data_IF_264854760199
#
_entry.id   IF_264854760199
#
_cell.length_a   1.000
_cell.length_b   1.000
_cell.length_c   1.000
_cell.angle_alpha   90.00
_cell.angle_beta   90.00
_cell.angle_gamma   90.00
#
_symmetry.space_group_name_H-M   'P 1'
#
loop_
_entity.id
_entity.type
_entity.pdbx_description
1 polymer ?
#
# COMPACT_ATOMS: atom_id res chain seq x y z
N UNK A 1 -8.62 -21.32 5.95
CA UNK A 1 -8.02 -20.28 5.73
C UNK A 1 -8.08 -19.43 4.42
N UNK A 2 -8.63 -17.43 4.65
CA UNK A 2 -8.58 -17.32 3.39
C UNK A 2 -6.75 -16.60 2.91
N UNK A 3 -6.58 -16.76 2.24
CA UNK A 3 -5.56 -16.38 1.42
C UNK A 3 -5.60 -15.35 1.31
N UNK A 4 -4.22 -14.44 1.58
CA UNK A 4 -4.05 -13.16 1.72
C UNK A 4 -3.44 -12.99 0.30
N UNK A 5 -4.11 -12.20 -0.41
CA UNK A 5 -3.49 -11.59 -2.01
C UNK A 5 -3.16 -10.35 -1.96
N UNK A 6 -3.40 -9.95 -1.46
CA UNK A 6 -3.30 -8.23 -1.54
C UNK A 6 -3.41 -7.27 -0.01
N UNK A 7 -3.00 -5.95 -0.17
CA UNK A 7 -3.68 -5.30 1.76
C UNK A 7 -4.51 -4.74 1.69
N UNK A 8 -6.05 -4.69 0.76
CA UNK A 8 -7.48 -4.70 0.87
C UNK A 8 -7.97 -5.81 1.69
N UNK A 9 -7.74 -6.77 1.11
CA UNK A 9 -7.41 -8.55 1.93
C UNK A 9 -7.06 -8.11 3.50
N UNK A 10 -6.32 -7.83 3.88
CA UNK A 10 -5.34 -7.78 5.05
C UNK A 10 -6.86 -6.22 6.01
N UNK A 11 -7.28 -5.59 5.38
CA UNK A 11 -7.72 -4.41 5.83
C UNK A 11 -9.26 -5.05 6.28
N UNK A 12 -10.36 -5.90 5.30
CA UNK A 12 -11.31 -6.69 5.39
C UNK A 12 -11.15 -8.03 6.55
N UNK A 13 -10.11 -8.31 6.38
CA UNK A 13 -9.55 -9.54 7.87
C UNK A 13 -9.65 -8.55 8.78
N UNK A 14 -9.00 -7.64 9.69
CA UNK A 14 -8.67 -6.58 10.22
C UNK A 14 -10.54 -5.52 10.86
N UNK A 15 -11.50 -5.24 9.97
CA UNK A 15 -12.49 -4.82 9.66
C UNK A 15 -13.51 -6.21 10.55
N UNK A 16 -13.24 -7.35 10.44
CA UNK A 16 -13.82 -8.23 11.37
C UNK A 16 -13.21 -8.58 12.24
N UNK A 17 -12.11 -8.35 12.85
CA UNK A 17 -11.00 -8.62 13.92
C UNK A 17 -10.99 -8.31 15.27
N UNK A 18 -10.78 -6.39 14.45
CA UNK A 18 -10.35 -5.58 15.46
C UNK A 18 -11.83 -5.13 15.99
N UNK A 19 -11.66 -4.16 17.44
CA UNK A 19 -12.46 -4.16 17.96
C UNK A 19 -12.68 -2.38 17.01
N UNK A 20 -14.26 -2.81 16.45
CA UNK A 20 -14.88 -1.02 15.75
C UNK A 20 -14.56 0.06 16.10
N UNK A 21 -14.30 0.62 17.48
CA UNK A 21 -13.17 2.00 17.33
C UNK A 21 -12.26 2.23 17.35
N UNK A 22 -11.23 0.76 17.40
CA UNK A 22 -10.12 0.63 17.17
C UNK A 22 -9.90 0.76 15.51
N UNK A 23 -10.02 0.28 14.89
CA UNK A 23 -10.38 -0.05 13.40
C UNK A 23 -10.99 1.69 13.06
N UNK A 24 -11.74 1.86 12.82
CA UNK A 24 -12.22 2.96 12.68
C UNK A 24 -11.21 4.09 12.76
N UNK A 25 -10.76 4.41 14.37
CA UNK A 25 -9.53 5.06 14.38
C UNK A 25 -8.18 5.30 13.28
N UNK A 26 -7.91 4.15 12.90
CA UNK A 26 -6.50 3.66 12.27
C UNK A 26 -7.04 4.24 10.76
N UNK A 27 -8.36 3.73 10.30
CA UNK A 27 -8.68 3.59 8.76
C UNK A 27 -9.74 4.97 8.60
N UNK A 28 -9.98 5.93 9.21
CA UNK A 28 -10.76 6.79 8.49
C UNK A 28 -9.61 7.85 8.27
N UNK A 29 -10.61 8.63 7.01
CA UNK A 29 -9.86 10.21 6.73
C UNK A 29 -10.36 11.09 7.51
N UNK A 30 -10.09 12.72 7.48
CA UNK A 30 -10.59 13.75 7.80
C UNK A 30 -11.91 13.93 6.94
N UNK A 31 -13.00 14.09 8.13
CA UNK A 31 -14.46 14.94 7.52
C UNK A 31 -14.87 13.95 6.88
N UNK A 32 -14.93 14.21 5.40
CA UNK A 32 -15.80 13.46 4.27
C UNK A 32 -14.64 12.68 3.41
N UNK A 33 -13.58 12.24 4.02
CA UNK A 33 -12.17 11.62 3.44
C UNK A 33 -11.54 11.91 2.03
N UNK A 34 -12.27 13.05 1.63
CA UNK A 34 -12.23 13.51 0.26
C UNK A 34 -10.42 13.61 -0.52
N UNK A 35 -9.64 13.57 0.54
CA UNK A 35 -8.29 13.71 0.22
C UNK A 35 -7.69 12.12 0.30
N UNK A 36 -8.44 11.67 1.45
CA UNK A 36 -7.81 9.90 1.31
C UNK A 36 -8.10 9.30 0.10
N UNK A 37 -9.49 9.45 -0.39
CA UNK A 37 -10.14 9.07 -1.96
C UNK A 37 -9.12 9.54 -2.75
N UNK A 38 -8.87 10.39 -2.81
CA UNK A 38 -7.95 11.57 -3.75
C UNK A 38 -6.45 10.79 -4.03
N UNK A 39 -6.12 10.81 -2.81
CA UNK A 39 -4.71 9.71 -2.62
C UNK A 39 -4.76 8.46 -3.48
N UNK A 40 -5.50 8.01 -3.33
CA UNK A 40 -5.69 6.12 -4.12
C UNK A 40 -6.02 6.72 -5.63
N UNK A 41 -6.98 7.91 -6.10
CA UNK A 41 -7.15 7.77 -7.18
C UNK A 41 -6.40 8.65 -8.21
N UNK A 42 -4.99 9.36 -7.20
CA UNK A 42 -4.19 9.79 -7.90
C UNK A 42 -3.56 8.78 -8.17
N UNK A 43 -2.86 7.67 -7.89
CA UNK A 43 -1.56 6.63 -7.70
C UNK A 43 -2.35 5.62 -8.56
N UNK A 44 -3.74 5.62 -8.91
CA UNK A 44 -4.63 4.75 -9.93
C UNK A 44 -4.35 4.95 -11.27
N UNK A 45 -4.14 6.83 -11.30
CA UNK A 45 -4.39 6.99 -12.78
C UNK A 45 -3.06 7.08 -13.24
N UNK A 46 -2.35 6.80 -12.76
CA UNK A 46 -0.75 6.18 -12.94
C UNK A 46 -0.59 5.23 -13.92
N UNK A 47 -0.56 5.06 -15.20
CA UNK A 47 -0.02 3.81 -15.62
C UNK A 47 1.71 3.83 -15.87
N UNK A 48 2.01 2.34 -15.47
CA UNK A 48 3.05 1.88 -15.96
C UNK A 48 3.53 1.83 -17.07
N UNK A 49 4.63 2.29 -17.74
CA UNK A 49 4.63 1.86 -18.98
C UNK A 49 5.62 0.69 -18.97
N UNK A 50 5.16 -0.66 -19.55
CA UNK A 50 5.81 -1.72 -19.53
C UNK A 50 7.39 -1.34 -20.39
N UNK A 51 8.33 -1.87 -19.75
CA UNK A 51 10.00 -1.72 -20.80
C UNK A 51 9.90 -3.58 -21.09
N UNK A 52 10.14 -4.13 -21.90
CA UNK A 52 10.36 -5.79 -22.36
C UNK A 52 11.73 -6.02 -22.98
N UNK A 53 12.65 -7.04 -23.17
CA UNK A 53 13.73 -7.16 -23.09
C UNK A 53 14.87 -7.01 -22.64
N UNK A 54 14.50 -6.73 -20.89
CA UNK A 54 15.57 -6.08 -19.92
C UNK A 54 15.32 -7.12 -18.91
N UNK A 55 16.89 -7.81 -18.69
CA UNK A 55 17.26 -8.76 -17.67
C UNK A 55 16.71 -8.09 -16.32
N UNK A 56 16.11 -8.97 -14.97
CA UNK A 56 15.35 -8.31 -14.23
C UNK A 56 15.97 -9.17 -13.09
N UNK A 57 16.87 -10.60 -13.46
CA UNK A 57 17.42 -11.55 -12.11
C UNK A 57 17.96 -10.88 -11.04
N UNK A 58 18.69 -9.92 -11.42
CA UNK A 58 19.79 -9.58 -10.05
C UNK A 58 18.95 -8.33 -9.82
N UNK A 59 17.82 -8.01 -9.46
CA UNK A 59 16.69 -6.73 -9.05
C UNK A 59 17.44 -6.87 -7.46
N UNK A 60 17.30 -5.48 -6.62
CA UNK A 60 17.31 -5.42 -5.78
C UNK A 60 16.92 -4.42 -5.16
N UNK A 61 15.61 -4.16 -4.00
CA UNK A 61 15.02 -3.25 -3.30
C UNK A 61 15.76 -2.20 -2.21
N UNK A 62 17.09 -2.69 -2.22
CA UNK A 62 18.14 -1.72 -1.17
C UNK A 62 18.10 -0.39 -1.68
N UNK A 63 18.05 0.50 -0.46
CA UNK A 63 18.47 1.76 -0.63
C UNK A 63 18.82 2.70 0.42
N UNK A 64 18.95 3.87 0.16
CA UNK A 64 19.50 4.58 1.17
C UNK A 64 18.59 5.72 1.52
N UNK A 65 17.77 5.91 2.97
CA UNK A 65 16.74 7.49 3.30
C UNK A 65 17.64 7.93 4.17
N UNK A 66 17.56 9.13 4.26
CA UNK A 66 18.22 10.10 5.00
C UNK A 66 19.56 9.54 6.06
N UNK A 67 20.56 9.12 4.84
CA UNK A 67 21.62 8.70 5.20
C UNK A 67 22.03 7.02 6.16
N UNK A 68 20.74 6.40 6.00
CA UNK A 68 20.30 4.69 6.14
C UNK A 68 20.30 4.16 5.40
N UNK A 69 20.74 2.65 5.34
CA UNK A 69 20.43 1.57 4.63
C UNK A 69 18.69 1.14 5.05
N UNK A 70 18.32 0.86 4.04
CA UNK A 70 16.95 0.00 4.12
C UNK A 70 16.54 -1.18 3.16
N UNK A 71 16.22 -1.81 3.22
CA UNK A 71 16.03 -3.14 2.25
C UNK A 71 14.95 -3.02 1.29
N UNK A 72 13.85 -1.67 1.62
CA UNK A 72 13.01 -1.43 0.74
C UNK A 72 12.82 0.46 0.71
N UNK A 73 13.15 0.36 -0.65
CA UNK A 73 12.35 2.20 -0.28
C UNK A 73 10.75 2.31 0.24
#
# INVERSE_FOLDING_TARGET
MVTVTNIDDLREMAKKRVARAIFEYVDCGAYTECTLRANRADIEALGLRQRVGIDVDRRSTKTTMLGREVTMP
#
